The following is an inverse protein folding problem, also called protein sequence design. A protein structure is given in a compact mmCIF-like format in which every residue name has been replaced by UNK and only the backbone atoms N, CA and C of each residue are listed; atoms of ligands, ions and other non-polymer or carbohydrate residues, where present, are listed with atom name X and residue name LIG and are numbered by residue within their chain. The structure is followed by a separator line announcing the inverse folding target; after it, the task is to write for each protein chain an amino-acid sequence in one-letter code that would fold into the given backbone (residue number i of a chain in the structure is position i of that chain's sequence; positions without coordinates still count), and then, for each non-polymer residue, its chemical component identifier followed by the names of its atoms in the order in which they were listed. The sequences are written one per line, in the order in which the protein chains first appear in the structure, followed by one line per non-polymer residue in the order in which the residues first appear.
data_IF_132079699426
#
_entry.id   IF_132079699426
#
_cell.length_a   1.000
_cell.length_b   1.000
_cell.length_c   1.000
_cell.angle_alpha   90.00
_cell.angle_beta   90.00
_cell.angle_gamma   90.00
#
_symmetry.space_group_name_H-M   'P 1'
#
loop_
_entity.id
_entity.type
_entity.pdbx_description
1 polymer ?
#
# COMPACT_ATOMS: atom_id res chain seq x y z
N UNK A 1 9.41 0.34 -12.92
CA UNK A 1 8.29 1.10 -12.13
C UNK A 1 7.61 2.61 -12.68
N UNK A 2 6.64 2.76 -13.06
CA UNK A 2 5.78 3.97 -13.44
C UNK A 2 4.90 4.72 -12.38
N UNK A 3 5.17 6.04 -12.71
CA UNK A 3 4.56 6.63 -11.45
C UNK A 3 4.00 7.98 -12.30
N UNK A 4 2.87 8.12 -12.51
CA UNK A 4 1.76 9.45 -12.67
C UNK A 4 0.73 9.98 -11.44
N UNK A 5 0.81 11.52 -11.78
CA UNK A 5 0.36 12.19 -10.46
C UNK A 5 -1.72 12.39 -11.21
N UNK A 6 -2.45 13.01 -10.42
CA UNK A 6 -3.53 13.04 -11.08
C UNK A 6 -4.05 14.01 -9.71
N UNK A 7 -3.81 15.31 -10.03
CA UNK A 7 -3.82 16.37 -8.83
C UNK A 7 -3.39 16.14 -7.52
N UNK A 8 -4.27 15.54 -6.79
CA UNK A 8 -3.63 15.82 -4.79
C UNK A 8 -3.29 13.99 -4.73
N UNK A 9 -3.61 13.36 -6.03
CA UNK A 9 -3.44 11.62 -5.86
C UNK A 9 -2.06 11.53 -6.61
N UNK A 10 -1.69 10.17 -6.46
CA UNK A 10 -0.48 9.81 -7.67
C UNK A 10 -0.79 8.07 -7.25
N UNK A 11 -0.19 7.68 -8.35
CA UNK A 11 0.33 6.19 -8.50
C UNK A 11 1.48 5.30 -8.87
N UNK A 12 2.01 4.60 -8.37
CA UNK A 12 2.95 3.89 -9.12
C UNK A 12 2.44 2.38 -9.68
N UNK A 13 2.88 1.81 -10.71
CA UNK A 13 2.78 0.46 -11.77
C UNK A 13 3.91 -0.33 -11.02
N UNK A 14 4.01 -1.25 -10.63
CA UNK A 14 5.40 -2.35 -10.47
C UNK A 14 5.28 -3.48 -11.34
N UNK A 15 5.72 -3.69 -12.23
CA UNK A 15 5.60 -4.73 -13.21
C UNK A 15 6.11 -5.97 -12.51
N UNK A 16 5.76 -7.33 -12.66
CA UNK A 16 5.65 -8.53 -12.05
C UNK A 16 6.11 -9.30 -13.27
N UNK A 17 6.81 -10.36 -12.94
CA UNK A 17 7.43 -11.24 -14.14
C UNK A 17 6.18 -11.61 -14.97
N UNK A 18 4.55 -11.81 -14.19
CA UNK A 18 3.68 -12.43 -15.51
C UNK A 18 3.53 -11.39 -17.00
N UNK A 19 4.33 -10.23 -16.62
CA UNK A 19 4.31 -9.09 -17.54
C UNK A 19 4.61 -10.02 -18.98
N UNK A 20 5.67 -10.81 -18.93
CA UNK A 20 6.68 -11.37 -20.13
C UNK A 20 5.58 -12.62 -20.18
N UNK A 21 3.89 -13.30 -19.87
CA UNK A 21 3.34 -13.90 -20.20
C UNK A 21 2.16 -13.23 -21.06
N UNK A 22 1.90 -11.83 -20.25
CA UNK A 22 1.25 -11.10 -20.62
C UNK A 22 1.86 -10.45 -22.17
N UNK A 23 2.51 -10.05 -22.81
CA UNK A 23 3.34 -9.46 -23.70
C UNK A 23 3.25 -10.51 -25.01
N UNK A 24 2.75 -11.94 -24.26
CA UNK A 24 2.20 -12.67 -25.16
C UNK A 24 1.08 -12.95 -25.97
N UNK A 25 0.27 -12.28 -25.27
CA UNK A 25 -1.04 -12.59 -25.90
C UNK A 25 -1.57 -11.09 -26.56
N UNK A 26 -2.41 -10.92 -27.24
CA UNK A 26 -3.38 -9.67 -28.04
C UNK A 26 -3.79 -8.45 -26.80
N UNK A 27 -2.87 -7.44 -27.66
CA UNK A 27 -3.16 -6.04 -26.43
C UNK A 27 -4.52 -5.95 -25.87
N UNK A 28 -5.46 -6.68 -26.92
CA UNK A 28 -7.16 -6.08 -26.53
C UNK A 28 -7.94 -7.14 -24.89
N UNK A 29 -6.51 -8.41 -24.75
CA UNK A 29 -6.43 -9.02 -23.51
C UNK A 29 -6.08 -8.64 -22.43
N UNK A 30 -4.99 -7.28 -22.55
CA UNK A 30 -4.50 -6.82 -21.41
C UNK A 30 -5.24 -6.28 -20.65
N UNK A 31 -4.59 -6.38 -19.42
CA UNK A 31 -5.73 -6.10 -18.02
C UNK A 31 -3.89 -5.51 -17.41
N UNK A 32 -3.79 -4.40 -16.56
CA UNK A 32 -2.73 -3.72 -15.97
C UNK A 32 -2.56 -4.86 -14.61
N UNK A 33 -3.40 -5.03 -14.28
CA UNK A 33 -3.27 -6.34 -12.82
C UNK A 33 -2.95 -7.10 -13.63
N UNK A 34 -2.84 -7.83 -14.88
CA UNK A 34 -2.45 -9.46 -15.11
C UNK A 34 -0.63 -9.02 -14.95
N UNK A 35 0.08 -8.03 -15.20
CA UNK A 35 1.24 -7.73 -15.30
C UNK A 35 2.14 -6.76 -14.54
N UNK A 36 1.45 -6.53 -13.02
CA UNK A 36 1.69 -5.56 -12.59
C UNK A 36 0.68 -5.24 -11.33
N UNK A 37 1.55 -5.19 -10.37
CA UNK A 37 0.53 -4.19 -9.05
C UNK A 37 0.77 -2.91 -9.05
N UNK A 38 -0.56 -1.98 -9.19
CA UNK A 38 -0.93 -0.79 -9.04
C UNK A 38 -1.00 -0.47 -7.67
N UNK A 39 -0.36 0.37 -7.50
CA UNK A 39 -0.62 1.62 -5.82
C UNK A 39 -1.18 2.67 -5.96
N UNK A 40 -2.38 3.27 -5.85
CA UNK A 40 -2.86 4.00 -5.85
C UNK A 40 -2.52 5.09 -4.22
N UNK A 41 -2.16 6.21 -4.30
CA UNK A 41 -2.13 6.53 -3.31
C UNK A 41 -3.40 8.09 -3.40
N UNK A 42 -4.33 8.07 -2.29
CA UNK A 42 -5.97 8.68 -2.40
C UNK A 42 -5.50 9.57 -1.48
N UNK A 43 -5.12 10.82 -1.47
CA UNK A 43 -4.88 12.05 -0.51
C UNK A 43 -6.53 12.02 0.33
N UNK A 44 -6.06 11.99 1.51
CA UNK A 44 -4.97 12.50 2.04
C UNK A 44 -4.59 11.50 3.17
N UNK A 45 -5.25 10.22 2.73
CA UNK A 45 -4.97 9.01 3.80
C UNK A 45 -5.38 8.07 3.60
N UNK A 46 -5.60 7.77 2.11
CA UNK A 46 -5.60 6.24 1.33
C UNK A 46 -4.63 5.45 0.56
N UNK A 47 -4.52 4.49 0.60
CA UNK A 47 -3.37 3.64 -0.21
C UNK A 47 -4.25 2.46 -0.76
N UNK A 48 -4.46 2.22 -2.44
CA UNK A 48 -5.10 1.30 -3.00
C UNK A 48 -4.14 0.43 -3.70
N UNK A 49 -3.99 -1.03 -3.24
CA UNK A 49 -2.95 -1.99 -4.21
C UNK A 49 -4.01 -2.74 -4.81
N UNK A 50 -3.56 -2.85 -5.88
CA UNK A 50 -4.43 -3.71 -6.83
C UNK A 50 -3.26 -4.78 -7.52
N UNK A 51 -3.30 -5.88 -7.25
CA UNK A 51 -3.52 -6.77 -7.94
C UNK A 51 -4.17 -7.81 -8.61
N UNK A 52 -3.81 -8.83 -9.54
CA UNK A 52 -4.69 -9.66 -10.44
C UNK A 52 -5.97 -10.15 -9.60
N UNK A 53 -7.09 -10.31 -9.45
CA UNK A 53 -8.10 -10.69 -8.46
C UNK A 53 -8.51 -9.93 -6.89
N UNK A 54 -7.74 -9.39 -6.81
CA UNK A 54 -7.07 -8.62 -4.80
C UNK A 54 -6.93 -6.93 -4.72
N UNK A 55 -7.49 -6.34 -3.60
CA UNK A 55 -7.93 -5.04 -3.67
C UNK A 55 -7.46 -4.70 -2.03
N UNK A 56 -6.12 -4.12 -1.72
CA UNK A 56 -5.50 -3.89 -0.50
C UNK A 56 -6.20 -2.16 -0.41
N UNK A 57 -6.96 -2.36 0.48
CA UNK A 57 -7.42 -0.82 1.33
C UNK A 57 -6.81 -0.50 2.31
N UNK A 58 -5.67 0.69 2.39
CA UNK A 58 -5.32 1.00 3.57
C UNK A 58 -5.78 2.04 4.14
N UNK A 59 -6.48 2.31 5.55
CA UNK A 59 -6.95 3.76 5.23
C UNK A 59 -5.92 4.21 6.97
N UNK A 60 -5.14 5.10 6.61
CA UNK A 60 -4.19 5.82 7.81
C UNK A 60 -4.70 6.71 8.90
N UNK A 61 -5.52 6.85 9.94
CA UNK A 61 -5.77 7.84 10.64
C UNK A 61 -4.34 8.30 11.72
N UNK A 62 -4.24 9.49 12.15
CA UNK A 62 -3.86 10.18 13.11
C UNK A 62 -4.98 9.40 13.99
N UNK A 63 -3.88 9.12 15.61
CA UNK A 63 -4.35 9.05 16.79
C UNK A 63 -5.25 10.41 17.56
N UNK A 64 -6.17 10.86 17.71
CA UNK A 64 -6.77 12.10 18.31
C UNK A 64 -6.18 12.53 19.02
N UNK A 65 -5.46 11.77 20.18
CA UNK A 65 -4.92 12.66 21.29
C UNK A 65 -3.19 12.47 21.27
N UNK A 66 -2.17 11.70 20.55
CA UNK A 66 -1.17 11.76 20.14
C UNK A 66 -0.62 11.69 18.89
N UNK A 67 -0.18 12.97 18.31
CA UNK A 67 0.24 13.36 17.21
C UNK A 67 1.50 11.79 16.53
N UNK A 68 2.03 11.60 17.58
CA UNK A 68 3.18 10.61 17.37
C UNK A 68 2.61 9.14 17.01
N UNK A 69 1.40 8.82 16.88
CA UNK A 69 0.72 7.49 16.93
C UNK A 69 -0.34 7.55 15.65
N UNK A 70 -0.52 6.67 14.89
CA UNK A 70 -1.44 6.47 13.87
C UNK A 70 -2.12 4.94 14.39
N UNK A 71 -3.40 5.14 13.33
CA UNK A 71 -4.35 3.32 13.49
C UNK A 71 -4.32 2.95 12.01
N UNK A 72 -3.99 2.29 11.39
CA UNK A 72 -4.20 1.76 10.01
C UNK A 72 -5.15 0.49 9.99
N UNK A 73 -6.41 1.25 9.13
CA UNK A 73 -7.03 -0.20 8.99
C UNK A 73 -6.81 -0.24 7.43
N UNK A 74 -6.45 -2.37 7.63
CA UNK A 74 -6.29 -2.97 6.13
C UNK A 74 -7.63 -3.34 5.87
N UNK A 75 -7.71 -3.49 4.64
CA UNK A 75 -9.69 -4.29 3.95
C UNK A 75 -8.72 -4.86 3.18
N UNK A 76 -9.01 -5.99 2.46
CA UNK A 76 -8.49 -7.28 1.66
C UNK A 76 -10.35 -7.51 1.10
N UNK A 77 -10.03 -7.38 -0.14
CA UNK A 77 -11.19 -7.52 -1.19
C UNK A 77 -10.47 -8.70 -2.31
N UNK A 78 -11.23 -9.32 -2.26
CA UNK A 78 -11.00 -10.47 -3.70
C UNK A 78 -11.79 -10.79 -4.38
N UNK A 79 -11.86 -10.79 -5.92
CA UNK A 79 -12.87 -10.96 -6.87
C UNK A 79 -13.71 -12.09 -6.49
N UNK A 80 -15.05 -12.05 -7.14
CA UNK A 80 -15.36 -13.32 -7.31
C UNK A 80 -15.01 -14.86 -8.47
N UNK A 81 -14.28 -14.47 -9.63
CA UNK A 81 -13.32 -15.16 -10.53
C UNK A 81 -12.11 -15.40 -9.73
N UNK A 82 -11.54 -14.79 -8.80
CA UNK A 82 -10.56 -15.74 -7.86
C UNK A 82 -10.32 -16.41 -7.15
N UNK A 83 -11.70 -16.12 -6.26
CA UNK A 83 -12.34 -17.34 -5.35
C UNK A 83 -12.72 -18.71 -6.32
N UNK A 84 -13.57 -18.32 -7.00
CA UNK A 84 -13.86 -19.26 -8.10
C UNK A 84 -13.03 -20.52 -8.61
N UNK A 85 -11.89 -19.97 -9.22
CA UNK A 85 -10.30 -20.26 -9.46
C UNK A 85 -9.72 -21.32 -8.17
N UNK A 86 -9.90 -20.37 -7.50
CA UNK A 86 -9.12 -21.33 -6.36
C UNK A 86 -10.45 -21.99 -5.53
N UNK A 87 -11.59 -22.22 -5.59
CA UNK A 87 -12.17 -23.21 -4.98
C UNK A 87 -12.15 -24.51 -6.18
N UNK A 88 -12.09 -23.94 -7.61
CA UNK A 88 -11.84 -25.24 -8.37
C UNK A 88 -10.48 -25.65 -8.30
N UNK A 89 -9.16 -25.43 -7.58
CA UNK A 89 -8.26 -25.92 -7.47
C UNK A 89 -8.44 -26.22 -6.35
N UNK A 90 -9.02 -26.90 -5.50
CA UNK A 90 -9.76 -27.30 -3.92
C UNK A 90 -9.09 -26.46 -3.29
N UNK A 91 -9.04 -25.43 -2.79
CA UNK A 91 -9.04 -24.43 -1.50
C UNK A 91 -10.15 -24.57 -1.31
N UNK A 92 -10.21 -24.30 0.22
CA UNK A 92 -11.75 -23.41 0.99
C UNK A 92 -11.78 -22.02 0.69
N UNK A 93 -12.45 -21.53 0.42
CA UNK A 93 -12.80 -20.17 0.16
C UNK A 93 -13.92 -19.57 1.06
N UNK A 94 -14.81 -20.66 1.65
CA UNK A 94 -15.86 -20.35 2.77
C UNK A 94 -15.59 -19.29 3.73
N UNK A 95 -14.47 -18.92 3.97
CA UNK A 95 -14.14 -18.12 5.42
C UNK A 95 -13.80 -16.96 4.91
N UNK A 96 -12.89 -16.82 3.40
CA UNK A 96 -13.33 -15.26 2.85
C UNK A 96 -13.75 -14.64 2.41
N UNK A 97 -15.43 -15.44 2.00
CA UNK A 97 -16.77 -15.15 1.43
C UNK A 97 -17.14 -14.08 2.90
N UNK A 98 -16.83 -14.06 4.04
CA UNK A 98 -17.13 -13.85 5.05
C UNK A 98 -16.66 -12.99 5.43
N UNK A 99 -17.46 -11.80 5.74
CA UNK A 99 -16.97 -9.88 6.46
C UNK A 99 -16.39 -10.41 7.70
N UNK A 100 -15.00 -11.10 7.71
CA UNK A 100 -14.28 -11.10 9.13
C UNK A 100 -13.54 -10.15 9.54
N UNK A 101 -13.63 -9.33 10.20
CA UNK A 101 -12.65 -8.30 11.20
C UNK A 101 -11.86 -8.89 11.54
N UNK A 102 -10.56 -9.24 11.44
CA UNK A 102 -8.97 -9.48 12.55
C UNK A 102 -8.00 -7.96 12.82
N UNK A 103 -7.90 -8.30 14.45
CA UNK A 103 -7.16 -7.30 15.08
C UNK A 103 -5.57 -7.84 15.00
N UNK A 104 -4.85 -7.07 14.43
CA UNK A 104 -3.22 -7.27 14.38
C UNK A 104 -2.52 -7.30 15.52
N UNK A 105 -2.89 -6.77 16.77
CA UNK A 105 -2.63 -6.65 17.30
C UNK A 105 -2.37 -8.14 18.75
N UNK A 106 -1.73 -9.27 18.23
CA UNK A 106 -1.34 -9.72 19.20
C UNK A 106 -2.12 -11.20 19.13
N UNK A 107 -2.71 -11.47 18.16
CA UNK A 107 -3.16 -13.44 17.87
C UNK A 107 -2.16 -13.91 16.78
N UNK A 108 -1.92 -15.13 17.68
CA UNK A 108 -1.54 -16.28 16.72
C UNK A 108 -2.97 -16.79 16.62
N UNK A 109 -3.22 -16.72 15.03
CA UNK A 109 -4.45 -16.90 13.96
C UNK A 109 -4.06 -17.94 13.02
N UNK A 110 -4.16 -19.20 12.90
CA UNK A 110 -3.64 -19.71 11.39
C UNK A 110 -4.58 -18.68 10.54
N UNK A 111 -3.88 -18.01 9.57
CA UNK A 111 -4.46 -17.46 8.58
C UNK A 111 -4.83 -18.12 7.33
N UNK A 112 -6.28 -18.52 6.86
CA UNK A 112 -6.68 -19.41 5.68
C UNK A 112 -5.35 -19.51 4.42
N UNK A 113 -5.36 -20.32 3.73
CA UNK A 113 -4.51 -20.74 2.37
C UNK A 113 -4.52 -19.07 1.61
N UNK A 114 -5.53 -18.72 1.31
CA UNK A 114 -5.26 -17.72 0.39
C UNK A 114 -4.87 -16.66 1.34
N UNK A 115 -5.53 -15.97 2.43
CA UNK A 115 -4.65 -15.31 2.83
C UNK A 115 -2.62 -15.10 2.86
N UNK A 116 -2.27 -16.61 2.79
CA UNK A 116 -0.49 -16.68 2.98
C UNK A 116 0.05 -15.88 1.83
N UNK A 117 -1.21 -15.58 0.54
CA UNK A 117 -0.19 -14.65 -0.27
C UNK A 117 -0.36 -13.31 -0.17
N UNK A 118 -1.56 -12.82 0.70
CA UNK A 118 -1.77 -11.43 1.03
C UNK A 118 -0.75 -11.62 2.34
N UNK A 119 -0.64 -12.21 3.13
CA UNK A 119 0.25 -12.91 4.55
C UNK A 119 2.08 -11.81 4.19
N UNK A 120 1.95 -11.86 2.75
CA UNK A 120 3.79 -12.07 2.09
C UNK A 120 3.83 -10.48 2.45
N UNK A 121 2.92 -10.07 1.59
CA UNK A 121 2.23 -8.48 1.52
C UNK A 121 2.17 -7.66 2.55
N UNK A 122 1.08 -8.17 3.48
CA UNK A 122 0.83 -7.44 4.31
C UNK A 122 1.78 -7.88 5.63
N UNK A 123 2.60 -8.56 6.11
CA UNK A 123 3.38 -8.94 6.63
C UNK A 123 4.78 -8.52 6.55
N UNK A 124 5.40 -7.98 5.08
CA UNK A 124 6.67 -7.26 4.52
C UNK A 124 5.95 -6.16 5.04
N UNK A 125 4.35 -4.91 4.64
CA UNK A 125 4.19 -4.24 5.58
C UNK A 125 4.68 -3.80 6.62
N UNK A 126 4.06 -4.82 7.40
CA UNK A 126 4.25 -4.54 8.87
C UNK A 126 5.32 -4.94 9.58
N UNK A 127 6.39 -5.58 9.13
CA UNK A 127 7.65 -6.18 9.77
C UNK A 127 8.82 -5.52 9.14
N UNK A 128 8.48 -4.61 7.51
CA UNK A 128 9.36 -3.29 7.26
C UNK A 128 9.34 -2.28 7.22
N UNK A 129 8.17 -1.76 6.82
CA UNK A 129 7.29 -0.54 6.85
C UNK A 129 7.52 0.29 7.70
N UNK A 130 6.52 -0.71 8.64
CA UNK A 130 6.13 -0.44 10.16
C UNK A 130 7.06 0.45 11.34
N UNK A 131 7.37 -0.85 10.99
CA UNK A 131 9.11 -1.37 11.93
C UNK A 131 10.41 -0.12 11.66
N UNK A 132 9.87 0.69 10.62
CA UNK A 132 10.90 1.62 9.26
C UNK A 132 10.45 2.90 10.03
N UNK A 133 9.02 3.22 10.14
CA UNK A 133 8.14 4.26 10.68
C UNK A 133 7.93 4.73 12.08
N UNK A 134 8.14 3.55 13.08
CA UNK A 134 8.76 3.42 14.08
C UNK A 134 9.56 4.03 14.74
N UNK A 135 10.48 3.29 14.19
CA UNK A 135 12.33 3.73 14.36
C UNK A 135 12.30 5.53 13.81
N UNK A 136 11.76 5.54 12.96
CA UNK A 136 12.39 6.99 12.60
C UNK A 136 11.03 8.16 13.35
N UNK A 137 10.25 7.71 13.94
CA UNK A 137 9.31 8.35 14.75
C UNK A 137 10.01 8.75 15.98
N UNK A 138 10.34 7.45 17.01
CA UNK A 138 11.56 7.39 17.94
C UNK A 138 12.37 8.38 17.73
N UNK A 139 13.20 8.47 16.72
CA UNK A 139 14.38 9.04 16.47
C UNK A 139 13.95 11.20 16.47
N UNK A 140 12.67 11.29 15.68
CA UNK A 140 12.14 12.84 15.54
C UNK A 140 11.48 12.98 17.17
N UNK A 141 11.05 12.01 17.71
CA UNK A 141 10.67 12.18 19.08
C UNK A 141 12.06 12.45 20.07
N UNK A 142 12.87 12.26 19.78
CA UNK A 142 13.87 12.38 20.60
C UNK A 142 15.05 13.60 20.34
N UNK A 143 14.29 13.94 19.21
CA UNK A 143 15.36 15.55 18.45
C UNK A 143 16.62 14.89 17.94
N UNK A 144 16.79 13.65 17.74
CA UNK A 144 17.95 12.84 17.13
C UNK A 144 17.66 13.39 14.86
N UNK A 145 16.09 13.46 14.86
CA UNK A 145 15.97 13.61 13.61
C UNK A 145 15.58 14.98 13.28
N UNK A 146 15.99 16.37 13.11
CA UNK A 146 15.25 17.56 12.54
C UNK A 146 14.95 17.62 11.39
N UNK A 147 15.51 16.81 10.45
CA UNK A 147 14.86 17.28 8.83
C UNK A 147 15.07 15.69 8.21
N UNK A 148 14.24 15.30 7.41
CA UNK A 148 14.46 14.43 5.95
C UNK A 148 14.73 14.85 4.80
N UNK A 149 16.09 14.13 3.78
CA UNK A 149 16.21 14.36 2.42
C UNK A 149 15.35 13.54 1.38
N UNK A 150 14.80 14.20 0.71
CA UNK A 150 14.12 13.04 -0.44
C UNK A 150 14.78 13.81 -1.41
N UNK A 151 15.40 11.93 -1.99
CA UNK A 151 15.74 12.12 -3.38
C UNK A 151 15.25 12.53 -4.63
N UNK A 152 16.09 13.14 -5.70
CA UNK A 152 15.43 13.34 -6.89
C UNK A 152 14.37 12.37 -7.72
N UNK A 153 15.00 11.17 -7.23
CA UNK A 153 14.46 10.36 -7.95
C UNK A 153 13.09 9.83 -6.67
N UNK A 154 12.67 10.30 -6.17
CA UNK A 154 11.80 10.00 -4.86
C UNK A 154 10.51 11.25 -5.74
N UNK A 155 9.96 11.19 -6.58
CA UNK A 155 9.09 12.23 -6.95
C UNK A 155 7.41 11.82 -6.76
N UNK A 156 7.33 10.67 -5.74
CA UNK A 156 6.06 10.53 -4.92
C UNK A 156 6.30 11.19 -3.69
N UNK A 157 7.42 11.13 -3.16
CA UNK A 157 7.41 11.58 -1.48
C UNK A 157 7.54 13.15 -1.88
N UNK A 158 8.22 13.73 -2.89
CA UNK A 158 7.39 15.26 -3.24
C UNK A 158 6.44 16.00 -3.07
N UNK A 159 5.68 14.92 -4.17
CA UNK A 159 4.25 15.04 -4.29
C UNK A 159 3.36 15.08 -3.13
N UNK A 160 3.57 13.99 -2.22
CA UNK A 160 3.16 13.82 -1.34
C UNK A 160 2.88 14.74 0.02
N UNK A 161 4.29 15.21 0.14
CA UNK A 161 4.66 16.17 1.04
C UNK A 161 3.76 17.62 0.70
N UNK A 162 4.56 18.48 -0.81
CA UNK A 162 3.82 19.32 -1.46
C UNK A 162 2.47 19.50 -1.52
N UNK A 163 2.03 18.26 -1.20
CA UNK A 163 0.33 18.22 -1.34
C UNK A 163 -0.29 18.54 -0.28
N UNK A 164 0.28 17.94 1.20
CA UNK A 164 0.15 18.34 2.38
C UNK A 164 0.44 19.55 3.12
N UNK A 165 1.31 20.39 2.02
CA UNK A 165 1.68 21.62 2.67
C UNK A 165 1.09 22.42 2.10
N UNK A 166 0.39 22.23 0.88
CA UNK A 166 -0.17 23.09 0.18
C UNK A 166 -1.45 23.27 0.89
N UNK A 167 -2.24 22.12 1.42
CA UNK A 167 -3.91 21.72 2.21
C UNK A 167 -3.46 22.64 3.35
N UNK A 168 -2.74 22.88 4.02
CA UNK A 168 -2.26 22.99 5.30
C UNK A 168 -1.79 24.91 5.08
N UNK A 169 -1.67 25.29 4.09
CA UNK A 169 -1.32 26.76 3.20
C UNK A 169 0.23 26.66 3.86
N UNK A 170 0.99 25.74 3.45
CA UNK A 170 3.01 25.87 3.88
C UNK A 170 3.05 26.23 2.84
N UNK A 171 4.62 26.90 3.06
CA UNK A 171 4.96 26.74 1.56
C UNK A 171 5.91 25.38 1.34
N UNK A 172 6.52 25.08 -0.15
CA UNK A 172 6.31 23.79 -0.52
C UNK A 172 7.67 23.27 -0.20
N UNK A 173 8.09 22.32 -0.49
CA UNK A 173 9.04 21.78 0.03
C UNK A 173 10.44 22.59 -0.65
N UNK A 174 11.63 22.89 0.27
CA UNK A 174 12.89 23.97 0.15
C UNK A 174 13.91 22.76 -1.07
N UNK A 175 14.57 23.19 -1.78
CA UNK A 175 15.59 22.37 -2.49
C UNK A 175 17.00 22.24 -1.77
N UNK A 176 16.88 20.89 -1.39
CA UNK A 176 18.41 20.99 -0.30
C UNK A 176 19.52 21.10 -1.52
N UNK A 177 20.45 22.23 -0.84
CA UNK A 177 22.04 22.64 -1.43
C UNK A 177 23.18 22.11 -0.42
N UNK A 178 23.98 21.29 -0.79
CA UNK A 178 25.06 20.87 -0.44
C UNK A 178 25.66 22.15 -0.01
#
# INVERSE_FOLDING_TARGET
LHYETFGRNHRFVFPNKAIDRLAKKPTAEWRLTHGAVVIYYLFPNIQLALGRGTINLFRIYPDRKDPSRSVTRISTYFSEELLEAKAAAGNDTTELAQNKVYDMEGREGALPSIESQNEVFVSTISQQDYVMGESIQIAVTNGLLDHVIFGKNEPALHHFHNTFRSALNMPPLEPYTL
#
